data_IF_276596880321
#
_entry.id   IF_276596880321
#
_cell.length_a   1.000
_cell.length_b   1.000
_cell.length_c   1.000
_cell.angle_alpha   90.00
_cell.angle_beta   90.00
_cell.angle_gamma   90.00
#
_symmetry.space_group_name_H-M   'P 1'
#
loop_
_entity.id
_entity.type
_entity.pdbx_description
1 polymer ?
#
# COMPACT_ATOMS: atom_id res chain seq x y z
N UNK A 1 -43.67 47.84 21.06
CA UNK A 1 -42.66 47.54 21.36
C UNK A 1 -41.82 46.75 20.81
N UNK A 2 -40.89 46.67 20.02
CA UNK A 2 -40.17 45.84 19.38
C UNK A 2 -40.48 44.97 18.02
N UNK A 3 -40.42 45.92 17.12
CA UNK A 3 -39.84 45.16 15.63
C UNK A 3 -38.48 44.37 15.92
N UNK A 4 -38.12 43.14 14.91
CA UNK A 4 -37.45 42.52 14.23
C UNK A 4 -37.56 41.44 12.94
N UNK A 5 -37.77 41.52 11.86
CA UNK A 5 -36.82 41.55 10.82
C UNK A 5 -36.06 40.30 10.98
N UNK A 6 -36.51 39.89 9.40
CA UNK A 6 -36.15 39.12 8.45
C UNK A 6 -34.22 38.67 8.47
N UNK A 7 -34.18 37.83 8.20
CA UNK A 7 -32.98 37.78 8.68
C UNK A 7 -31.95 37.40 7.43
N UNK A 8 -31.72 38.27 6.49
CA UNK A 8 -31.02 37.96 5.02
C UNK A 8 -29.53 37.32 5.21
N UNK A 9 -29.17 36.28 4.37
CA UNK A 9 -28.05 35.83 4.27
C UNK A 9 -27.06 36.82 3.77
N UNK A 10 -25.55 37.44 4.77
CA UNK A 10 -25.02 37.98 4.69
C UNK A 10 -23.92 36.58 3.80
N UNK A 11 -23.75 37.31 2.42
CA UNK A 11 -22.15 36.64 1.55
C UNK A 11 -21.40 37.63 2.29
N UNK A 12 -19.96 36.54 2.50
CA UNK A 12 -18.80 37.21 3.10
C UNK A 12 -17.93 37.40 2.04
N UNK A 13 -17.57 38.81 1.49
CA UNK A 13 -16.97 39.73 0.72
C UNK A 13 -15.63 39.12 1.06
N UNK A 14 -14.47 38.92 0.51
CA UNK A 14 -13.20 38.26 0.56
C UNK A 14 -12.77 39.73 0.48
N UNK A 15 -11.78 40.61 1.48
CA UNK A 15 -11.02 41.51 0.90
C UNK A 15 -9.87 40.84 0.38
N UNK A 16 -9.79 41.51 -1.13
CA UNK A 16 -7.95 41.12 -1.79
C UNK A 16 -7.65 42.29 -1.47
N UNK A 17 -6.56 42.26 -0.84
CA UNK A 17 -5.14 43.35 -0.70
C UNK A 17 -4.90 43.38 -1.68
N UNK A 18 -5.10 44.66 -2.97
CA UNK A 18 -4.53 44.96 -3.98
C UNK A 18 -3.97 45.76 -3.58
N UNK A 19 -2.37 45.51 -3.62
CA UNK A 19 -0.98 46.42 -3.79
C UNK A 19 -1.47 47.31 -4.94
N UNK A 20 -1.33 48.70 -4.95
CA UNK A 20 -1.46 49.65 -6.07
C UNK A 20 0.30 49.11 -6.77
N UNK A 21 -0.29 48.71 -8.27
CA UNK A 21 1.03 49.21 -9.36
C UNK A 21 1.13 50.69 -9.53
N UNK A 22 2.33 51.29 -8.81
CA UNK A 22 2.87 52.44 -8.74
C UNK A 22 3.49 52.40 -10.83
N UNK A 23 2.55 53.15 -11.40
CA UNK A 23 3.27 53.61 -12.68
C UNK A 23 3.90 54.35 -12.58
N UNK A 24 5.06 54.19 -12.76
CA UNK A 24 6.31 55.33 -13.13
C UNK A 24 6.46 55.70 -14.79
N UNK A 25 7.03 56.70 -15.18
CA UNK A 25 6.42 57.53 -16.46
C UNK A 25 8.11 56.96 -16.57
N UNK A 26 8.28 56.00 -16.73
CA UNK A 26 9.59 55.31 -17.87
C UNK A 26 8.96 55.00 -19.23
N UNK A 27 10.18 54.99 -20.15
CA UNK A 27 9.89 54.44 -21.55
C UNK A 27 10.47 53.28 -21.57
N UNK A 28 10.59 52.54 -20.62
CA UNK A 28 10.40 50.90 -20.11
C UNK A 28 9.79 50.17 -19.48
N UNK A 29 8.34 49.44 -19.49
CA UNK A 29 7.81 48.80 -19.02
C UNK A 29 7.77 47.48 -18.57
N UNK A 30 7.33 46.67 -17.35
CA UNK A 30 6.94 45.28 -17.44
C UNK A 30 5.85 44.73 -17.88
N UNK A 31 5.62 44.05 -18.96
CA UNK A 31 4.40 44.00 -19.77
C UNK A 31 3.85 42.42 -19.22
N UNK A 32 4.80 41.56 -18.69
CA UNK A 32 4.23 40.46 -17.67
C UNK A 32 5.43 39.65 -17.09
N UNK A 33 5.18 39.33 -15.90
CA UNK A 33 5.56 38.40 -15.12
C UNK A 33 5.42 37.08 -14.99
N UNK A 34 6.46 35.77 -14.69
CA UNK A 34 5.62 34.25 -14.15
C UNK A 34 6.89 33.96 -13.40
N UNK A 35 6.17 33.17 -12.75
CA UNK A 35 7.29 31.81 -11.89
C UNK A 35 6.55 30.53 -12.45
N UNK A 36 6.99 29.49 -13.09
CA UNK A 36 6.83 27.99 -13.69
C UNK A 36 7.48 26.99 -13.37
N UNK A 37 6.93 26.33 -13.19
CA UNK A 37 7.69 24.72 -12.94
C UNK A 37 8.41 24.29 -14.11
N UNK A 38 9.19 23.35 -14.11
CA UNK A 38 10.56 22.86 -15.52
C UNK A 38 9.63 22.60 -16.79
N UNK A 39 8.62 22.47 -16.75
CA UNK A 39 7.98 21.96 -17.99
C UNK A 39 6.87 23.28 -18.65
N UNK A 40 7.26 24.37 -18.03
CA UNK A 40 6.96 25.87 -17.96
C UNK A 40 5.06 25.80 -17.39
N UNK A 41 4.69 25.11 -16.71
CA UNK A 41 3.17 25.16 -15.86
C UNK A 41 3.38 26.36 -15.07
N UNK A 42 2.38 27.62 -14.92
CA UNK A 42 2.33 28.11 -13.76
C UNK A 42 1.85 27.75 -12.56
N UNK A 43 2.21 27.40 -11.30
CA UNK A 43 1.89 27.24 -10.86
C UNK A 43 2.09 28.04 -9.40
N UNK A 44 0.86 27.70 -8.26
CA UNK A 44 1.27 28.89 -6.63
C UNK A 44 1.88 28.37 -5.53
N UNK A 45 2.47 26.44 -5.68
CA UNK A 45 2.57 25.78 -4.88
C UNK A 45 3.73 24.93 -5.20
N UNK A 46 4.82 25.24 -4.85
CA UNK A 46 6.12 24.57 -4.82
C UNK A 46 7.02 23.82 -3.49
N UNK A 47 7.83 22.93 -3.94
CA UNK A 47 8.42 22.49 -2.92
C UNK A 47 9.79 22.86 -2.91
N UNK A 48 10.10 22.58 -1.83
CA UNK A 48 11.73 23.40 -1.59
C UNK A 48 12.78 22.22 -2.53
N UNK A 49 12.82 20.80 -2.64
CA UNK A 49 13.05 20.20 -3.62
C UNK A 49 13.32 20.31 -5.55
N UNK A 50 12.53 21.08 -5.60
CA UNK A 50 12.53 21.30 -7.24
C UNK A 50 13.07 22.72 -7.89
N UNK A 51 12.78 22.29 -8.86
CA UNK A 51 13.47 23.47 -9.60
C UNK A 51 12.58 24.31 -9.87
N UNK A 52 12.41 26.01 -10.31
CA UNK A 52 11.31 26.55 -10.98
C UNK A 52 12.10 27.49 -12.32
N UNK A 53 11.29 28.07 -13.29
CA UNK A 53 11.53 29.42 -13.81
C UNK A 53 11.15 30.61 -13.45
N UNK A 54 12.20 31.61 -13.86
CA UNK A 54 11.56 32.97 -14.00
C UNK A 54 11.32 33.63 -14.98
N UNK A 55 10.45 34.96 -15.33
CA UNK A 55 10.27 35.39 -16.73
C UNK A 55 10.16 36.81 -16.17
N UNK A 56 10.41 37.70 -17.09
CA UNK A 56 10.29 39.28 -16.93
C UNK A 56 9.67 39.46 -18.62
N UNK A 57 8.88 40.03 -19.28
CA UNK A 57 8.58 40.30 -20.49
C UNK A 57 8.54 42.08 -20.30
N UNK A 58 9.14 42.79 -21.09
CA UNK A 58 8.91 44.38 -21.38
C UNK A 58 8.54 44.76 -22.33
N UNK A 59 8.15 45.78 -22.61
CA UNK A 59 8.31 46.85 -24.00
C UNK A 59 8.42 47.96 -23.23
N UNK A 60 9.56 48.59 -24.45
CA UNK A 60 10.51 49.54 -24.63
C UNK A 60 9.49 50.71 -25.83
N UNK A 61 8.91 51.95 -25.35
CA UNK A 61 8.48 52.90 -26.02
C UNK A 61 9.16 53.57 -26.98
N UNK A 62 10.36 54.31 -26.28
CA UNK A 62 11.83 54.78 -26.71
C UNK A 62 12.94 54.18 -26.92
N UNK A 63 13.85 54.49 -27.25
CA UNK A 63 15.08 53.91 -27.29
C UNK A 63 16.17 54.63 -26.18
N UNK A 64 17.11 53.81 -25.56
CA UNK A 64 18.12 54.30 -24.51
C UNK A 64 19.53 54.21 -25.23
N UNK A 65 20.37 54.89 -24.88
CA UNK A 65 21.78 54.68 -25.07
C UNK A 65 22.11 53.66 -24.18
N UNK A 66 22.10 53.53 -23.24
CA UNK A 66 22.68 51.81 -22.35
C UNK A 66 21.94 50.88 -22.66
N UNK A 67 21.88 50.09 -21.76
CA UNK A 67 21.27 48.64 -21.71
C UNK A 67 20.27 48.58 -21.07
N UNK A 68 18.58 47.79 -21.29
CA UNK A 68 17.95 47.50 -20.45
C UNK A 68 18.12 46.07 -19.70
N UNK A 69 18.87 46.13 -18.12
CA UNK A 69 19.01 44.99 -17.71
C UNK A 69 17.62 44.64 -16.61
N UNK A 70 17.99 43.09 -16.68
CA UNK A 70 16.85 42.76 -16.04
C UNK A 70 17.04 42.21 -14.66
N UNK A 71 16.54 42.91 -13.91
CA UNK A 71 16.90 42.36 -12.56
C UNK A 71 16.13 40.88 -11.64
N UNK A 72 16.32 40.08 -11.05
CA UNK A 72 15.64 38.82 -10.63
C UNK A 72 15.71 38.96 -9.30
N UNK A 73 14.69 39.03 -8.40
CA UNK A 73 14.67 38.84 -6.96
C UNK A 73 13.89 38.27 -6.33
N UNK A 74 14.60 36.70 -5.19
CA UNK A 74 13.01 36.40 -4.45
C UNK A 74 13.43 36.91 -2.89
N UNK A 75 12.31 37.52 -2.75
CA UNK A 75 12.13 37.43 -0.93
C UNK A 75 11.09 36.04 -0.38
N UNK A 76 12.00 36.00 0.80
CA UNK A 76 11.24 34.84 1.78
C UNK A 76 10.34 35.71 2.51
N UNK A 77 9.36 34.38 3.11
CA UNK A 77 8.29 34.99 4.10
C UNK A 77 9.11 35.77 5.01
N UNK A 78 10.05 35.99 5.46
CA UNK A 78 10.55 37.12 6.34
C UNK A 78 10.38 38.72 6.06
N UNK A 79 10.38 38.27 4.75
CA UNK A 79 10.95 39.59 3.64
C UNK A 79 12.26 39.96 3.18
N UNK A 80 13.13 39.08 4.00
CA UNK A 80 14.60 39.28 3.12
C UNK A 80 14.55 38.44 1.90
N UNK A 81 15.81 39.10 1.24
CA UNK A 81 16.33 38.75 -0.34
C UNK A 81 17.22 37.56 0.20
N UNK A 82 16.40 36.32 -0.99
CA UNK A 82 17.24 35.50 -0.58
C UNK A 82 17.49 34.99 -1.61
N UNK A 83 17.26 35.68 -3.23
CA UNK A 83 17.84 35.38 -4.48
C UNK A 83 18.12 37.00 -4.91
N UNK A 84 19.39 36.48 -5.73
CA UNK A 84 19.48 38.10 -6.70
C UNK A 84 19.90 37.35 -8.13
N UNK A 85 19.64 37.64 -9.13
CA UNK A 85 20.09 37.41 -10.23
C UNK A 85 19.99 39.04 -11.73
N UNK A 86 21.34 39.68 -11.96
CA UNK A 86 21.23 41.01 -12.05
C UNK A 86 22.03 41.27 -13.62
N UNK A 87 22.44 40.08 -13.95
CA UNK A 87 23.34 39.94 -15.17
C UNK A 87 22.70 39.72 -16.96
N UNK A 88 21.34 39.67 -16.69
CA UNK A 88 20.76 39.72 -18.15
C UNK A 88 20.39 41.06 -18.37
N UNK A 89 20.61 41.15 -19.37
CA UNK A 89 20.27 42.41 -20.59
C UNK A 89 19.72 42.55 -22.15
N UNK A 90 19.38 43.39 -22.40
CA UNK A 90 19.22 43.89 -23.76
C UNK A 90 19.42 45.09 -24.49
N UNK A 91 19.44 44.99 -25.57
CA UNK A 91 19.67 46.40 -26.33
C UNK A 91 18.65 47.17 -26.24
N UNK A 92 18.38 48.53 -25.69
CA UNK A 92 17.31 49.31 -25.66
C UNK A 92 16.40 50.06 -26.91
N UNK A 93 16.42 48.88 -27.70
CA UNK A 93 16.01 49.25 -29.22
C UNK A 93 13.47 49.04 -28.37
N UNK A 94 13.35 50.49 -29.18
CA UNK A 94 11.95 50.54 -29.35
C UNK A 94 11.14 48.98 -29.95
N UNK A 95 10.48 48.84 -29.12
CA UNK A 95 9.65 47.20 -29.49
C UNK A 95 9.87 46.22 -28.27
N UNK A 96 9.86 44.72 -28.25
CA UNK A 96 9.09 43.94 -27.14
C UNK A 96 10.68 43.68 -26.40
N UNK A 97 10.90 42.95 -25.23
CA UNK A 97 11.95 42.58 -24.54
C UNK A 97 11.45 41.64 -23.68
N UNK A 98 12.28 40.24 -23.54
CA UNK A 98 12.19 39.55 -22.73
C UNK A 98 13.17 38.65 -21.90
N UNK A 99 13.25 38.34 -20.97
CA UNK A 99 14.42 37.80 -19.84
C UNK A 99 14.00 36.44 -19.39
N UNK A 100 14.67 35.51 -19.27
CA UNK A 100 14.18 34.34 -18.32
C UNK A 100 15.18 33.98 -17.81
N UNK A 101 14.86 33.06 -16.09
CA UNK A 101 16.24 31.99 -16.06
C UNK A 101 15.45 30.90 -15.85
N UNK A 102 16.25 29.78 -16.19
CA UNK A 102 15.52 28.34 -15.99
C UNK A 102 15.94 27.44 -15.65
N UNK A 103 15.38 26.70 -15.24
CA UNK A 103 15.47 25.19 -13.94
C UNK A 103 16.11 26.00 -12.84
N UNK A 104 16.27 27.02 -12.37
CA UNK A 104 16.88 27.39 -10.75
C UNK A 104 16.11 26.53 -10.01
N UNK A 105 17.74 26.38 -9.26
CA UNK A 105 17.56 25.15 -8.03
C UNK A 105 17.17 26.03 -6.45
N UNK A 106 16.24 25.50 -5.91
CA UNK A 106 16.14 26.36 -4.59
C UNK A 106 16.68 26.33 -3.79
N UNK A 107 18.36 26.58 -4.18
CA UNK A 107 19.13 27.07 -3.02
C UNK A 107 18.51 28.21 -2.31
N UNK A 108 17.57 29.10 -2.05
CA UNK A 108 17.78 30.08 -1.69
C UNK A 108 16.42 29.94 -0.99
N UNK A 109 16.06 28.80 -0.58
CA UNK A 109 14.85 28.11 0.26
C UNK A 109 15.36 28.36 1.87
N UNK A 110 14.77 28.98 2.74
CA UNK A 110 15.27 29.67 3.83
C UNK A 110 14.35 29.39 5.18
N UNK A 111 12.96 28.85 4.16
CA UNK A 111 12.09 28.18 5.78
C UNK A 111 10.69 28.15 4.35
N UNK A 112 9.30 27.29 5.28
CA UNK A 112 8.32 27.21 4.71
C UNK A 112 7.68 28.76 4.31
N UNK A 113 6.46 28.24 3.36
CA UNK A 113 5.92 29.94 3.35
C UNK A 113 5.81 30.82 2.12
N UNK A 114 5.15 31.64 2.24
CA UNK A 114 4.90 32.73 0.54
C UNK A 114 6.63 33.16 0.37
N UNK A 115 6.86 33.05 -0.88
CA UNK A 115 8.27 33.91 -1.64
C UNK A 115 7.55 34.48 -2.41
N UNK A 116 8.19 36.13 -2.77
CA UNK A 116 7.85 36.77 -3.50
C UNK A 116 9.15 37.12 -4.39
N UNK A 117 8.28 36.99 -5.68
CA UNK A 117 9.13 37.54 -6.74
C UNK A 117 8.93 38.97 -7.19
N UNK A 118 9.75 39.64 -6.96
CA UNK A 118 10.22 40.54 -7.67
C UNK A 118 11.18 40.72 -9.02
N UNK A 119 10.50 41.67 -9.70
CA UNK A 119 11.45 42.15 -11.18
C UNK A 119 11.63 43.20 -11.43
N UNK A 120 12.78 43.60 -11.98
CA UNK A 120 13.13 45.08 -12.37
C UNK A 120 14.09 45.44 -13.58
N UNK A 121 13.39 46.40 -13.94
CA UNK A 121 14.34 46.90 -15.51
C UNK A 121 15.19 48.21 -14.95
N UNK A 122 16.33 48.23 -15.40
CA UNK A 122 17.02 49.15 -14.80
C UNK A 122 17.59 49.38 -16.49
N UNK A 123 17.40 50.80 -16.64
CA UNK A 123 18.41 51.25 -17.79
C UNK A 123 18.85 53.14 -17.12
N UNK A 124 20.00 53.63 -17.75
CA UNK A 124 20.41 54.54 -16.81
C UNK A 124 21.16 54.70 -16.10
N UNK A 125 21.30 53.63 -14.87
CA UNK A 125 21.73 53.18 -13.91
C UNK A 125 20.45 53.60 -12.95
N UNK A 126 18.92 53.57 -13.20
CA UNK A 126 17.88 54.03 -12.76
C UNK A 126 17.01 52.76 -13.06
N UNK A 127 16.34 52.58 -11.88
CA UNK A 127 14.82 51.61 -12.26
C UNK A 127 13.92 52.20 -13.10
N UNK A 128 13.51 51.98 -13.89
CA UNK A 128 12.64 52.09 -14.94
C UNK A 128 11.32 51.69 -14.63
N UNK A 129 11.35 50.25 -14.18
CA UNK A 129 10.09 49.64 -14.25
C UNK A 129 10.64 48.27 -12.93
N UNK A 130 9.25 47.90 -11.98
CA UNK A 130 9.51 46.75 -10.85
C UNK A 130 8.30 46.28 -10.95
N UNK A 131 7.53 45.19 -10.73
CA UNK A 131 6.56 44.57 -10.65
C UNK A 131 6.82 43.10 -9.69
N UNK A 132 5.98 43.04 -8.45
CA UNK A 132 6.19 42.31 -7.68
C UNK A 132 4.94 41.62 -6.81
N UNK A 133 3.89 41.68 -8.02
CA UNK A 133 2.83 41.08 -8.16
C UNK A 133 2.77 39.93 -7.59
N UNK A 134 3.70 38.46 -8.11
CA UNK A 134 3.84 37.43 -8.01
C UNK A 134 4.45 36.90 -7.00
N UNK A 135 3.43 35.45 -6.19
CA UNK A 135 3.88 35.34 -4.99
C UNK A 135 3.95 33.78 -5.26
N UNK A 136 4.64 32.78 -4.53
CA UNK A 136 4.64 31.03 -4.91
C UNK A 136 4.93 30.83 -4.07
N UNK A 137 4.17 29.47 -2.93
CA UNK A 137 4.31 29.25 -1.48
C UNK A 137 5.45 27.97 -1.57
N UNK A 138 6.64 27.75 -1.28
CA UNK A 138 7.76 26.78 -1.39
C UNK A 138 6.94 26.36 0.10
N UNK A 139 7.22 25.17 -0.07
CA UNK A 139 6.58 23.93 1.21
C UNK A 139 8.24 23.22 2.03
N UNK A 140 8.61 23.10 3.06
CA UNK A 140 9.45 21.56 2.97
C UNK A 140 8.74 20.21 2.81
N UNK A 141 9.26 19.36 1.77
CA UNK A 141 8.54 17.93 1.98
C UNK A 141 8.46 17.46 3.37
N UNK A 142 7.46 16.93 3.45
CA UNK A 142 7.14 16.47 4.81
C UNK A 142 6.90 15.22 4.67
N UNK A 143 7.64 13.69 5.27
CA UNK A 143 7.00 12.47 5.27
C UNK A 143 6.90 12.20 6.63
N UNK A 144 4.98 11.61 7.12
CA UNK A 144 5.00 10.86 8.12
C UNK A 144 4.76 9.75 7.74
N UNK A 145 5.53 8.61 8.44
CA UNK A 145 4.78 7.44 8.42
C UNK A 145 3.61 6.84 9.16
N UNK A 146 2.86 6.46 8.70
CA UNK A 146 1.98 5.83 9.24
C UNK A 146 1.58 4.54 9.24
N UNK A 147 1.97 3.88 8.67
CA UNK A 147 2.01 2.05 9.07
C UNK A 147 3.14 1.51 8.32
N UNK A 148 3.86 -0.06 9.31
CA UNK A 148 3.77 0.25 10.95
C UNK A 148 4.14 1.69 11.53
N UNK A 149 3.56 1.68 12.24
CA UNK A 149 3.40 2.54 13.24
C UNK A 149 4.81 2.16 14.23
N UNK A 150 5.81 3.67 14.81
CA UNK A 150 6.76 3.40 15.43
C UNK A 150 7.24 2.59 16.42
N UNK A 151 7.61 1.87 17.19
CA UNK A 151 7.54 0.69 17.91
C UNK A 151 6.82 -0.53 17.77
N UNK A 152 5.90 -0.71 16.54
CA UNK A 152 4.88 -1.54 16.89
C UNK A 152 5.69 -2.94 17.48
N UNK A 153 5.05 -3.44 17.74
CA UNK A 153 5.65 -5.38 18.19
C UNK A 153 4.77 -6.28 17.70
N UNK A 154 4.72 -7.01 17.23
CA UNK A 154 4.40 -8.61 16.77
C UNK A 154 3.22 -8.18 15.60
N UNK A 155 3.69 -7.52 14.87
CA UNK A 155 3.46 -7.59 13.72
C UNK A 155 2.93 -8.51 12.76
N UNK A 156 1.58 -8.62 12.55
CA UNK A 156 0.74 -9.78 11.61
C UNK A 156 1.04 -9.94 10.05
N UNK A 157 1.21 -8.94 9.52
CA UNK A 157 1.14 -8.27 8.22
C UNK A 157 1.73 -10.03 7.39
N UNK A 158 1.22 -10.16 6.06
CA UNK A 158 2.03 -11.24 5.49
C UNK A 158 1.46 -10.80 3.94
N UNK A 159 2.08 -10.07 3.19
CA UNK A 159 3.21 -8.98 2.94
C UNK A 159 3.41 -8.51 3.88
N UNK A 160 4.33 -7.91 4.37
CA UNK A 160 4.49 -6.64 5.42
C UNK A 160 4.05 -5.33 4.19
N UNK A 161 3.13 -4.55 4.54
CA UNK A 161 2.64 -2.81 3.69
C UNK A 161 2.72 -2.30 4.39
N UNK A 162 3.98 -0.87 4.11
CA UNK A 162 4.55 0.01 4.40
C UNK A 162 3.41 0.78 3.79
N UNK A 163 2.97 2.61 5.02
CA UNK A 163 2.47 3.34 4.15
C UNK A 163 2.79 4.55 5.26
N UNK A 164 2.84 5.57 3.90
CA UNK A 164 2.91 7.16 5.01
C UNK A 164 2.54 7.91 3.58
N UNK A 165 2.16 9.23 4.28
CA UNK A 165 1.77 10.61 3.78
C UNK A 165 2.82 11.38 3.53
N UNK A 166 3.27 11.80 2.48
CA UNK A 166 4.26 12.60 1.55
C UNK A 166 3.75 13.74 0.70
N UNK A 167 4.68 14.57 1.16
CA UNK A 167 4.52 15.97 -0.05
C UNK A 167 5.78 16.44 -0.60
N UNK A 168 5.49 16.70 -1.75
CA UNK A 168 6.55 17.67 -2.42
C UNK A 168 8.17 16.70 -2.93
N UNK A 169 7.60 15.38 -3.11
CA UNK A 169 8.82 14.81 -4.25
C UNK A 169 7.93 14.09 -5.07
N UNK A 170 8.26 13.76 -6.12
CA UNK A 170 7.81 12.70 -7.48
C UNK A 170 7.64 11.37 -7.63
N UNK A 171 8.64 10.77 -6.63
CA UNK A 171 8.97 9.71 -5.85
C UNK A 171 9.70 9.47 -4.80
N UNK A 172 9.26 8.33 -4.46
CA UNK A 172 10.01 7.79 -2.90
C UNK A 172 10.71 6.88 -2.92
N UNK A 173 11.73 6.60 -2.19
CA UNK A 173 12.30 5.39 -1.62
C UNK A 173 12.28 4.74 -0.27
N UNK A 174 11.33 3.80 -0.02
CA UNK A 174 11.38 2.91 1.11
C UNK A 174 12.33 2.17 1.25
N UNK A 175 13.36 2.09 2.44
CA UNK A 175 14.42 0.95 2.89
C UNK A 175 13.76 0.83 4.08
N UNK A 176 14.50 -0.54 4.55
CA UNK A 176 13.90 -1.56 5.56
C UNK A 176 15.35 -2.20 6.28
N UNK A 177 16.09 -1.86 6.87
CA UNK A 177 17.18 -2.43 7.80
C UNK A 177 17.21 -3.18 9.26
N UNK A 178 17.45 -4.00 9.25
CA UNK A 178 18.29 -4.35 10.82
C UNK A 178 18.65 -3.64 11.92
N UNK A 179 19.62 -2.22 10.83
CA UNK A 179 20.22 -1.63 11.69
C UNK A 179 19.79 -0.37 11.62
N UNK A 180 19.65 1.02 12.38
CA UNK A 180 19.04 2.15 12.50
C UNK A 180 20.12 2.85 11.45
N UNK A 181 21.23 2.99 11.56
CA UNK A 181 22.10 3.29 11.00
C UNK A 181 21.94 3.50 8.91
N UNK A 182 21.11 1.86 8.67
CA UNK A 182 20.64 2.11 7.40
C UNK A 182 22.30 1.65 6.50
N UNK A 183 23.22 1.08 7.67
CA UNK A 183 24.46 1.06 6.34
C UNK A 183 24.49 0.24 5.34
N UNK A 184 23.80 -0.74 5.63
CA UNK A 184 23.26 -1.99 4.95
C UNK A 184 21.74 -2.46 4.65
N UNK A 185 20.98 -2.23 3.92
CA UNK A 185 19.50 -2.52 3.95
C UNK A 185 19.16 -3.17 3.80
N UNK A 186 18.52 -4.31 3.96
CA UNK A 186 17.85 -5.05 3.80
C UNK A 186 17.58 -5.08 2.16
N UNK A 187 16.46 -4.16 2.35
CA UNK A 187 15.65 -4.01 0.77
C UNK A 187 15.37 -2.69 0.91
N UNK A 188 15.04 -2.28 -0.52
CA UNK A 188 15.21 -1.06 -0.91
C UNK A 188 13.96 -0.87 -2.03
N UNK A 189 13.11 0.32 -1.94
CA UNK A 189 12.16 -0.01 -3.33
C UNK A 189 12.01 1.63 -3.82
N UNK A 190 12.30 1.66 -5.33
CA UNK A 190 11.37 3.19 -5.61
C UNK A 190 10.41 3.11 -6.05
N UNK A 191 9.14 3.70 -5.79
CA UNK A 191 7.77 4.11 -6.08
C UNK A 191 7.58 5.17 -5.87
N UNK A 192 6.75 5.64 -6.86
CA UNK A 192 5.44 7.21 -6.72
C UNK A 192 4.26 7.04 -5.64
N UNK A 193 4.17 5.73 -5.67
CA UNK A 193 2.72 5.58 -4.46
C UNK A 193 3.30 5.89 -3.16
N UNK A 194 2.24 6.23 -2.41
CA UNK A 194 2.53 6.36 -0.87
C UNK A 194 2.38 5.31 -0.25
N UNK A 195 2.55 4.02 -0.70
CA UNK A 195 2.87 2.78 -0.24
C UNK A 195 3.92 1.64 -0.67
N UNK A 196 4.09 1.12 -0.28
CA UNK A 196 4.88 0.14 -0.50
C UNK A 196 5.06 -2.00 0.22
N UNK A 197 4.95 -2.81 -0.76
CA UNK A 197 4.83 -4.13 -0.04
C UNK A 197 6.31 -4.61 -0.24
N UNK A 198 6.86 -5.13 1.16
CA UNK A 198 7.94 -5.98 0.98
C UNK A 198 7.52 -7.36 0.21
N UNK A 199 8.53 -7.84 -0.24
CA UNK A 199 8.59 -8.82 -0.97
C UNK A 199 7.96 -10.35 -0.29
N UNK A 200 7.10 -11.16 -0.19
CA UNK A 200 6.90 -12.58 0.25
C UNK A 200 8.15 -13.39 -0.16
N UNK A 201 8.10 -13.20 -1.29
CA UNK A 201 9.54 -14.33 -1.12
C UNK A 201 10.61 -13.59 -1.84
N UNK A 202 11.44 -13.22 -1.44
CA UNK A 202 12.52 -12.27 -1.53
C UNK A 202 13.73 -13.19 -2.01
N UNK A 203 14.73 -12.72 -3.51
CA UNK A 203 15.42 -13.37 -4.08
C UNK A 203 16.27 -13.51 -3.05
N UNK A 204 17.21 -12.57 -2.66
CA UNK A 204 18.55 -13.01 -1.19
C UNK A 204 17.96 -13.75 0.19
N UNK A 205 18.42 -14.45 0.63
CA UNK A 205 17.99 -15.23 1.97
C UNK A 205 18.40 -14.07 3.22
N UNK A 206 19.01 -12.85 3.23
CA UNK A 206 19.23 -11.97 3.58
C UNK A 206 17.77 -10.92 3.81
N UNK A 207 17.29 -11.14 2.56
CA UNK A 207 16.26 -10.01 3.02
C UNK A 207 14.61 -11.10 3.46
N UNK A 208 14.99 -12.21 4.19
CA UNK A 208 14.00 -12.46 4.75
C UNK A 208 13.80 -12.10 6.43
N UNK A 209 12.62 -11.78 6.22
CA UNK A 209 12.35 -10.84 7.75
C UNK A 209 11.72 -12.57 8.74
N UNK A 210 12.69 -12.43 9.70
CA UNK A 210 12.10 -13.16 10.62
C UNK A 210 11.57 -12.45 11.72
N UNK A 211 10.54 -13.60 12.32
CA UNK A 211 9.79 -13.16 13.50
C UNK A 211 10.86 -13.02 14.65
N UNK A 212 10.43 -11.93 15.90
CA UNK A 212 11.10 -11.43 17.00
C UNK A 212 12.24 -10.76 16.91
N UNK A 213 12.57 -10.31 15.68
CA UNK A 213 13.45 -9.71 14.89
C UNK A 213 13.21 -7.64 14.97
N UNK A 214 13.62 -6.91 15.48
CA UNK A 214 13.88 -5.75 15.54
C UNK A 214 14.19 -5.09 14.29
N UNK A 215 13.38 -4.41 13.36
CA UNK A 215 13.39 -3.78 11.91
C UNK A 215 13.41 -2.74 12.04
N UNK A 216 13.88 -1.95 11.05
CA UNK A 216 13.81 -0.11 10.98
C UNK A 216 13.21 0.13 9.74
N UNK A 217 12.59 0.93 9.99
CA UNK A 217 12.46 1.78 8.40
C UNK A 217 12.38 2.94 8.03
N UNK A 218 12.66 3.29 6.93
CA UNK A 218 12.03 4.76 6.79
C UNK A 218 11.54 4.80 5.03
N UNK A 219 11.39 6.17 4.98
CA UNK A 219 11.27 6.90 3.42
C UNK A 219 11.61 7.67 3.21
N UNK A 220 12.31 7.91 2.01
CA UNK A 220 13.10 9.23 1.40
C UNK A 220 12.31 9.64 0.55
N UNK A 221 12.11 11.04 0.39
CA UNK A 221 11.62 11.59 -0.78
C UNK A 221 12.91 12.06 -2.44
N UNK A 222 12.46 11.98 -3.34
CA UNK A 222 14.01 11.45 -4.22
C UNK A 222 13.41 12.59 -5.72
N UNK A 223 14.14 13.68 -5.68
CA UNK A 223 13.42 14.50 -6.79
C UNK A 223 13.74 13.65 -8.11
N UNK A 224 13.29 14.62 -9.33
CA UNK A 224 13.11 13.95 -10.59
C UNK A 224 15.22 13.97 -11.16
N UNK A 225 15.85 14.45 -10.51
CA UNK A 225 17.24 14.60 -10.61
C UNK A 225 18.18 13.79 -9.83
N UNK A 226 17.16 12.90 -9.00
CA UNK A 226 17.61 11.50 -8.29
C UNK A 226 18.30 12.06 -6.65
N UNK A 227 18.32 13.35 -6.25
CA UNK A 227 18.80 13.75 -5.37
C UNK A 227 17.70 13.91 -4.46
N UNK A 228 18.07 13.67 -3.10
CA UNK A 228 17.31 13.48 -1.41
C UNK A 228 16.98 14.35 -1.06
N UNK A 229 15.51 14.80 -0.93
CA UNK A 229 14.40 15.95 -0.58
C UNK A 229 14.03 16.14 0.50
N UNK A 230 13.65 15.19 0.75
CA UNK A 230 12.79 14.62 2.26
C UNK A 230 13.60 13.13 2.90
N UNK A 231 13.41 13.05 4.42
CA UNK A 231 13.43 12.25 4.84
C UNK A 231 12.24 12.32 6.13
N UNK A 232 11.92 10.77 5.86
CA UNK A 232 11.12 10.76 7.16
C UNK A 232 11.86 10.71 8.96
N UNK A 233 11.08 10.55 9.73
CA UNK A 233 12.08 9.76 11.17
C UNK A 233 12.01 8.14 10.45
N UNK A 234 12.69 7.69 11.37
CA UNK A 234 12.81 6.06 11.34
C UNK A 234 12.33 5.49 12.66
N UNK A 235 11.53 4.73 11.91
CA UNK A 235 10.71 4.06 12.69
C UNK A 235 11.04 2.21 13.07
N UNK A 236 10.89 2.01 14.25
CA UNK A 236 11.10 0.23 14.72
C UNK A 236 9.88 -0.56 14.68
N UNK A 237 9.69 -1.35 13.58
CA UNK A 237 8.81 -2.72 14.50
C UNK A 237 9.25 -3.80 14.30
N UNK A 238 8.78 -5.02 15.33
CA UNK A 238 8.74 -6.14 15.09
C UNK A 238 7.98 -7.34 14.95
N UNK A 239 8.28 -8.01 13.48
CA UNK A 239 7.25 -9.11 13.33
C UNK A 239 6.96 -10.50 14.59
N UNK A 240 5.70 -10.34 14.44
CA UNK A 240 4.92 -11.13 15.63
C UNK A 240 6.35 -12.76 15.57
N UNK A 241 6.96 -13.29 16.67
CA UNK A 241 7.67 -14.46 16.55
C UNK A 241 6.91 -15.37 16.46
N UNK A 242 7.37 -16.25 15.27
CA UNK A 242 6.25 -17.44 14.98
C UNK A 242 7.38 -18.04 15.92
N UNK A 243 6.82 -18.63 17.34
CA UNK A 243 7.49 -19.73 17.72
C UNK A 243 8.12 -20.47 16.87
N UNK A 244 9.73 -20.87 17.21
CA UNK A 244 10.12 -22.23 16.44
C UNK A 244 9.96 -23.12 17.10
N UNK A 245 8.65 -23.48 16.63
CA UNK A 245 8.29 -24.99 16.47
C UNK A 245 6.91 -24.62 15.73
N UNK A 246 6.50 -24.21 14.26
CA UNK A 246 5.09 -24.82 14.09
C UNK A 246 5.32 -26.72 13.87
N UNK A 247 4.77 -26.78 14.97
CA UNK A 247 4.25 -28.21 15.46
C UNK A 247 3.08 -28.07 13.95
N UNK A 248 3.19 -28.53 12.83
CA UNK A 248 2.46 -28.49 11.86
C UNK A 248 1.80 -29.47 11.56
N UNK A 249 0.78 -29.98 13.12
CA UNK A 249 -0.33 -30.96 12.68
C UNK A 249 -1.29 -30.83 11.58
N UNK A 250 -0.68 -31.90 10.86
CA UNK A 250 -2.25 -32.30 9.70
C UNK A 250 -1.83 -34.05 9.77
N UNK A 251 -3.03 -34.23 9.95
CA UNK A 251 -3.68 -35.63 9.22
C UNK A 251 -4.40 -35.75 8.61
N UNK A 252 -4.76 -36.57 7.51
CA UNK A 252 -5.64 -36.18 6.33
C UNK A 252 -6.60 -38.17 6.45
N UNK A 253 -7.71 -37.80 6.09
CA UNK A 253 -8.00 -39.07 5.34
C UNK A 253 -7.86 -38.56 4.04
N UNK A 254 -7.15 -39.34 3.32
CA UNK A 254 -6.56 -39.49 1.51
C UNK A 254 -7.47 -40.87 0.69
N UNK A 255 -8.17 -41.52 1.60
CA UNK A 255 -8.38 -42.62 0.40
C UNK A 255 -9.65 -42.92 0.95
N UNK A 256 -10.99 -43.65 0.52
CA UNK A 256 -11.94 -44.31 1.51
C UNK A 256 -11.85 -45.51 -0.20
N UNK A 257 -12.20 -46.84 0.49
CA UNK A 257 -12.29 -48.03 -0.27
C UNK A 257 -12.82 -48.48 0.32
N UNK A 258 -13.80 -49.58 -0.69
CA UNK A 258 -14.41 -50.82 -0.82
C UNK A 258 -14.13 -52.33 -0.80
N UNK A 259 -13.21 -52.98 0.35
CA UNK A 259 -12.12 -54.15 0.65
C UNK A 259 -13.37 -55.51 -0.43
N UNK A 260 -12.36 -55.90 -1.51
CA UNK A 260 -12.87 -57.13 -1.87
C UNK A 260 -13.86 -58.22 -0.89
N UNK A 261 -12.49 -58.49 0.17
CA UNK A 261 -13.04 -59.44 1.00
C UNK A 261 -14.69 -59.44 1.39
N UNK A 262 -15.52 -57.97 1.38
CA UNK A 262 -16.61 -58.11 1.91
C UNK A 262 -17.31 -58.98 1.60
N UNK A 263 -18.53 -59.17 1.82
CA UNK A 263 -19.55 -60.32 2.25
C UNK A 263 -20.70 -59.57 2.49
N UNK A 264 -21.66 -59.08 1.73
CA UNK A 264 -22.62 -58.00 1.96
C UNK A 264 -24.05 -58.96 1.74
N UNK A 265 -25.27 -59.00 2.35
CA UNK A 265 -25.51 -57.87 3.00
C UNK A 265 -24.37 -58.13 4.57
N UNK A 266 -24.20 -59.11 5.27
CA UNK A 266 -24.33 -59.29 6.01
C UNK A 266 -22.67 -58.70 7.14
N UNK A 267 -21.41 -58.34 6.28
CA UNK A 267 -20.19 -58.15 6.13
C UNK A 267 -19.65 -56.86 5.13
N UNK A 268 -19.89 -56.09 5.45
CA UNK A 268 -19.28 -54.97 4.39
C UNK A 268 -17.62 -54.58 5.04
N UNK A 269 -17.00 -54.62 4.67
CA UNK A 269 -15.14 -53.95 5.01
C UNK A 269 -14.53 -53.11 4.33
N UNK A 270 -14.98 -52.06 5.08
CA UNK A 270 -14.42 -50.29 4.24
C UNK A 270 -12.74 -50.35 4.92
N UNK A 271 -12.04 -49.55 4.31
CA UNK A 271 -10.35 -49.37 4.69
C UNK A 271 -10.67 -47.76 4.19
N UNK A 272 -9.95 -46.91 5.44
CA UNK A 272 -9.65 -45.69 5.11
C UNK A 272 -8.24 -45.50 5.11
N UNK A 273 -7.81 -44.35 4.35
CA UNK A 273 -6.18 -44.64 4.70
C UNK A 273 -6.13 -43.34 5.28
N UNK A 274 -5.22 -43.04 5.75
CA UNK A 274 -4.90 -41.89 6.53
C UNK A 274 -3.18 -41.62 6.13
N UNK A 275 -2.95 -40.50 6.25
CA UNK A 275 -1.36 -40.01 5.82
C UNK A 275 -1.28 -38.78 6.72
N UNK A 276 -0.04 -38.61 7.27
CA UNK A 276 0.49 -37.72 7.95
C UNK A 276 1.21 -36.92 7.03
N UNK A 277 0.71 -35.45 6.93
CA UNK A 277 1.18 -34.34 6.39
C UNK A 277 2.01 -33.22 7.20
N UNK A 278 1.28 -33.38 8.39
CA UNK A 278 2.70 -32.75 9.23
C UNK A 278 3.96 -32.81 9.20
N UNK A 279 4.28 -32.15 10.03
CA UNK A 279 6.16 -32.23 10.55
C UNK A 279 6.13 -32.67 12.11
N UNK A 280 5.20 -33.52 12.45
CA UNK A 280 5.00 -34.27 14.23
C UNK A 280 4.61 -35.53 13.97
N UNK A 281 4.77 -36.31 14.70
CA UNK A 281 4.10 -37.23 15.28
C UNK A 281 2.97 -36.92 15.86
N UNK A 282 2.23 -38.40 14.80
CA UNK A 282 0.86 -38.30 15.76
C UNK A 282 0.58 -39.66 16.56
N UNK A 283 -0.24 -40.07 17.35
CA UNK A 283 -0.13 -40.63 18.37
C UNK A 283 -1.86 -40.82 18.84
N UNK A 284 -2.27 -42.10 19.05
CA UNK A 284 -3.76 -42.35 20.24
C UNK A 284 -4.57 -41.31 19.00
N UNK A 285 -4.87 -41.33 17.80
CA UNK A 285 -6.39 -40.68 17.31
C UNK A 285 -6.87 -41.54 16.78
N UNK A 286 -8.25 -41.40 17.10
CA UNK A 286 -9.62 -42.03 17.28
C UNK A 286 -9.83 -42.01 15.21
N UNK A 287 -10.23 -42.78 14.89
CA UNK A 287 -10.59 -43.06 13.66
C UNK A 287 -12.69 -43.53 13.16
N UNK A 288 -13.27 -42.24 13.69
CA UNK A 288 -14.49 -43.12 12.92
C UNK A 288 -14.82 -43.15 11.57
N UNK A 289 -16.30 -44.23 11.57
CA UNK A 289 -16.53 -44.41 10.68
C UNK A 289 -18.29 -44.18 10.73
N UNK A 290 -19.14 -43.60 9.83
CA UNK A 290 -20.14 -43.10 9.85
C UNK A 290 -21.02 -43.81 8.62
N UNK A 291 -22.04 -44.47 8.46
CA UNK A 291 -22.46 -45.01 7.38
C UNK A 291 -24.25 -44.21 7.54
N UNK A 292 -24.23 -43.40 6.61
CA UNK A 292 -25.75 -42.87 6.38
C UNK A 292 -25.88 -42.05 7.42
N UNK A 293 -24.67 -41.33 7.74
CA UNK A 293 -25.11 -40.59 9.01
C UNK A 293 -24.59 -41.10 10.38
N UNK A 294 -24.66 -42.75 10.79
CA UNK A 294 -24.55 -43.17 12.32
C UNK A 294 -23.54 -43.94 12.38
N UNK A 295 -22.75 -43.60 13.16
CA UNK A 295 -21.59 -44.36 13.86
C UNK A 295 -21.75 -45.96 13.89
N UNK A 296 -20.78 -46.22 12.50
CA UNK A 296 -20.64 -47.72 12.50
C UNK A 296 -19.60 -48.37 12.61
N UNK A 297 -18.51 -47.63 13.15
CA UNK A 297 -17.24 -48.41 13.90
C UNK A 297 -16.48 -47.36 14.80
N UNK A 298 -15.31 -47.73 15.25
CA UNK A 298 -14.49 -46.67 15.21
C UNK A 298 -12.64 -47.34 15.08
N UNK A 299 -11.63 -47.17 14.76
CA UNK A 299 -10.64 -47.48 14.65
C UNK A 299 -9.63 -46.76 15.91
N UNK A 300 -8.48 -47.05 16.29
CA UNK A 300 -7.45 -46.45 17.20
C UNK A 300 -6.31 -46.54 16.07
N UNK A 301 -5.61 -45.31 16.24
CA UNK A 301 -4.05 -45.01 15.36
C UNK A 301 -2.95 -44.71 16.83
N UNK A 302 -2.31 -46.07 16.75
CA UNK A 302 -1.46 -45.98 17.95
C UNK A 302 0.16 -45.18 17.71
N UNK A 303 0.50 -45.06 16.60
CA UNK A 303 1.30 -43.73 16.44
C UNK A 303 1.69 -43.96 14.36
N UNK A 304 1.63 -42.68 14.29
CA UNK A 304 2.33 -42.00 12.62
C UNK A 304 3.12 -41.13 12.79
N UNK A 305 4.51 -41.65 12.29
CA UNK A 305 5.49 -40.88 12.01
C UNK A 305 5.60 -39.31 10.56
N UNK A 306 5.92 -38.28 10.57
CA UNK A 306 5.68 -37.31 9.55
C UNK A 306 5.75 -37.96 8.29
N UNK A 307 4.86 -37.79 7.60
CA UNK A 307 5.28 -38.19 5.96
C UNK A 307 4.72 -39.74 5.86
N UNK A 308 4.38 -40.33 6.77
CA UNK A 308 3.78 -41.67 7.35
C UNK A 308 2.34 -42.10 6.73
N UNK A 309 2.10 -43.30 6.23
CA UNK A 309 0.84 -43.72 6.01
C UNK A 309 0.17 -44.82 6.28
N UNK A 310 -0.71 -45.03 7.40
CA UNK A 310 -1.98 -46.05 7.57
C UNK A 310 -2.89 -46.61 7.06
N UNK A 311 -4.12 -47.32 7.81
CA UNK A 311 -4.96 -48.22 7.26
C UNK A 311 -5.48 -48.61 8.06
N UNK A 312 -6.86 -48.20 8.16
CA UNK A 312 -8.09 -48.37 8.87
C UNK A 312 -8.97 -49.25 8.62
N UNK A 313 -9.21 -50.11 8.94
CA UNK A 313 -9.91 -51.24 8.59
C UNK A 313 -11.44 -50.99 9.40
N UNK A 314 -12.67 -51.47 8.95
CA UNK A 314 -13.94 -51.02 9.19
C UNK A 314 -14.53 -52.57 8.95
N UNK A 315 -15.09 -53.39 10.06
CA UNK A 315 -16.29 -54.51 9.39
C UNK A 315 -17.42 -53.98 10.02
N UNK A 316 -18.24 -53.36 9.32
CA UNK A 316 -20.03 -52.75 9.44
C UNK A 316 -20.56 -54.02 9.10
N UNK A 317 -21.61 -53.94 10.13
CA UNK A 317 -22.78 -55.31 9.92
C UNK A 317 -24.19 -54.76 8.71
N UNK A 318 -25.24 -55.57 9.13
CA UNK A 318 -25.64 -56.00 7.96
C UNK A 318 -25.74 -54.97 7.29
N UNK A 319 -25.73 -54.10 5.87
CA UNK A 319 -25.94 -53.07 4.92
C UNK A 319 -26.93 -53.74 4.11
N UNK A 320 -28.32 -52.80 4.25
CA UNK A 320 -29.74 -53.24 3.49
C UNK A 320 -29.84 -52.06 2.56
N UNK A 321 -28.80 -51.29 2.19
CA UNK A 321 -28.96 -50.09 0.95
C UNK A 321 -27.65 -50.48 0.08
N UNK A 322 -28.11 -50.29 -1.41
CA UNK A 322 -27.06 -50.83 -2.24
C UNK A 322 -26.63 -49.53 -2.46
N UNK A 323 -26.84 -48.06 -2.24
CA UNK A 323 -26.33 -47.37 -1.96
C UNK A 323 -25.88 -46.69 -0.56
N UNK A 324 -24.49 -46.34 -0.48
CA UNK A 324 -24.61 -46.00 0.96
C UNK A 324 -23.27 -45.03 1.11
N UNK A 325 -23.58 -43.54 1.64
CA UNK A 325 -22.65 -42.48 2.04
C UNK A 325 -22.00 -42.90 2.99
N UNK A 326 -20.83 -43.00 2.97
CA UNK A 326 -20.32 -43.66 3.80
C UNK A 326 -18.89 -42.03 4.36
N UNK A 327 -18.61 -42.13 5.39
CA UNK A 327 -17.87 -40.68 6.06
C UNK A 327 -16.70 -41.48 7.22
N UNK A 328 -15.74 -41.06 6.94
CA UNK A 328 -14.47 -41.18 7.60
C UNK A 328 -13.92 -39.82 8.43
N UNK A 329 -13.72 -39.96 9.36
CA UNK A 329 -13.70 -38.81 10.12
C UNK A 329 -12.45 -38.88 11.27
N UNK A 330 -11.66 -38.37 11.18
CA UNK A 330 -10.47 -38.01 12.72
C UNK A 330 -11.14 -37.28 13.65
N UNK A 331 -10.61 -37.34 14.86
CA UNK A 331 -10.72 -36.98 16.20
C UNK A 331 -9.23 -36.41 16.56
N UNK A 332 -9.42 -35.35 15.97
CA UNK A 332 -8.07 -34.70 15.89
C UNK A 332 -8.31 -33.35 15.67
N UNK A 333 -7.68 -32.44 16.17
CA UNK A 333 -7.41 -30.43 16.17
C UNK A 333 -5.86 -30.60 15.85
N UNK A 334 -6.13 -30.04 14.61
CA UNK A 334 -4.58 -30.21 13.91
C UNK A 334 -4.91 -28.33 12.83
N UNK A 335 -3.87 -28.64 11.89
CA UNK A 335 -4.04 -26.83 10.79
C UNK A 335 -4.87 -27.20 9.42
N UNK A 336 -5.02 -28.29 9.73
CA UNK A 336 -6.13 -28.57 8.47
C UNK A 336 -6.80 -29.47 8.63
N UNK A 337 -8.11 -28.76 9.81
CA UNK A 337 -9.45 -29.77 9.66
C UNK A 337 -10.30 -30.00 8.17
N UNK A 338 -10.35 -29.62 7.35
CA UNK A 338 -10.68 -30.15 6.25
C UNK A 338 -10.25 -31.16 5.45
N UNK A 339 -9.28 -31.52 5.43
CA UNK A 339 -8.98 -33.58 4.90
C UNK A 339 -9.10 -34.17 6.31
N UNK A 340 -9.20 -33.44 7.63
CA UNK A 340 -9.80 -34.74 8.77
C UNK A 340 -11.15 -35.82 8.54
N UNK A 341 -11.65 -35.19 7.53
CA UNK A 341 -13.05 -36.05 6.93
C UNK A 341 -13.01 -36.15 5.35
N UNK A 342 -13.42 -37.55 5.22
CA UNK A 342 -13.64 -37.74 3.76
C UNK A 342 -14.83 -38.46 3.60
N UNK A 343 -16.16 -38.11 2.65
CA UNK A 343 -17.10 -38.99 2.35
C UNK A 343 -17.27 -39.63 1.46
N UNK A 344 -17.38 -40.39 0.73
CA UNK A 344 -17.79 -41.45 -0.40
C UNK A 344 -19.08 -42.15 -0.24
N UNK A 345 -19.91 -42.37 -2.06
CA UNK A 345 -20.69 -43.00 -2.22
C UNK A 345 -20.21 -44.36 -2.15
N UNK A 346 -20.92 -45.29 -1.96
CA UNK A 346 -20.51 -46.59 -2.37
C UNK A 346 -21.70 -47.28 -2.70
N UNK A 347 -21.71 -48.33 -4.21
CA UNK A 347 -22.35 -48.89 -4.41
C UNK A 347 -22.08 -50.54 -4.01
N UNK A 348 -22.86 -51.07 -3.13
CA UNK A 348 -22.81 -52.58 -2.36
C UNK A 348 -23.44 -53.32 -2.71
N UNK A 349 -22.94 -54.11 -3.50
CA UNK A 349 -23.63 -55.58 -4.38
C UNK A 349 -24.51 -56.24 -3.32
N UNK A 350 -25.81 -55.51 -3.11
CA UNK A 350 -26.16 -56.60 -2.61
C UNK A 350 -27.01 -57.68 -3.17
N UNK A 351 -27.89 -59.09 -2.66
CA UNK A 351 -28.03 -60.57 -3.42
C UNK A 351 -29.39 -59.80 -3.63
N UNK A 352 -29.98 -60.29 -4.99
CA UNK A 352 -31.00 -59.89 -5.80
C UNK A 352 -32.17 -59.98 -4.84
N UNK A 353 -32.45 -61.18 -3.70
CA UNK A 353 -33.58 -61.16 -3.20
C UNK A 353 -33.93 -59.92 -1.90
N UNK A 354 -32.46 -58.94 -1.90
CA UNK A 354 -33.47 -58.08 -0.97
C UNK A 354 -33.57 -56.70 -2.21
N UNK A 355 -33.13 -56.81 -3.45
CA UNK A 355 -33.46 -55.28 -3.68
C UNK A 355 -35.34 -55.43 -4.61
N UNK A 356 -36.05 -56.51 -4.60
CA UNK A 356 -37.08 -56.56 -5.13
C UNK A 356 -38.28 -56.54 -3.70
N UNK A 357 -38.17 -55.90 -2.85
CA UNK A 357 -39.03 -55.93 -1.48
C UNK A 357 -40.04 -54.66 -2.20
N UNK A 358 -41.46 -55.31 -2.19
CA UNK A 358 -42.68 -54.32 -2.86
C UNK A 358 -42.61 -53.30 -1.54
N UNK A 359 -42.46 -51.83 -2.01
CA UNK A 359 -43.06 -50.64 -1.34
C UNK A 359 -44.47 -50.91 -0.71
N UNK A 360 -44.70 -50.85 0.44
CA UNK A 360 -46.29 -50.58 0.64
C UNK A 360 -46.78 -49.37 0.49
N UNK A 361 -47.53 -48.85 -0.34
CA UNK A 361 -47.86 -47.46 -0.45
C UNK A 361 -49.26 -47.61 0.00
N UNK A 362 -49.44 -47.21 1.60
CA UNK A 362 -50.28 -46.81 2.48
C UNK A 362 -51.34 -45.58 1.73
N UNK A 363 -52.78 -46.02 1.51
CA UNK A 363 -53.63 -44.92 0.87
C UNK A 363 -54.16 -44.15 2.05
N UNK A 364 -54.09 -43.12 2.95
CA UNK A 364 -54.71 -42.52 3.89
C UNK A 364 -56.53 -42.49 2.86
N UNK A 365 -57.47 -43.11 3.52
CA UNK A 365 -58.88 -42.95 2.88
C UNK A 365 -59.39 -41.54 3.77
N UNK A 366 -59.53 -40.62 3.69
CA UNK A 366 -60.47 -39.88 3.81
C UNK A 366 -61.78 -40.13 4.36
N UNK A 367 -62.40 -40.48 5.57
CA UNK A 367 -63.78 -40.87 5.98
C UNK A 367 -64.92 -39.34 6.34
N UNK A 368 -65.74 -39.21 5.17
CA UNK A 368 -66.98 -38.52 5.34
C UNK A 368 -66.44 -37.43 4.77
#
# INVERSE_FOLDING_TARGET
MKANKICALLTAAALAFLLPARAFAGSVIITKTAVTDTSGASRSFFSSSERINLRIESYCSSAYDSRIFYKFYIFNPSGARVFLHDSNSTEANVGSGASSLRNIPMNFYSGPGMYRFRAELVADDKVQAFDESKSFTVYSPIITLTYPYDGLIDLMDKPVTFRWVGSGAPKYRVSVAEERSFYNPLWTLETPASYAQYPLNPPEDRQKLSGGTQYYWKVEGISSDGSRVASSDIYAFTLKKEAVSVSYRNLAVTGLEYDPMSAPPDKVILKAEISNMGNQSEAAVKVNLFVGGVLSGFAQLNSLMPSGKTEALFEIGPIRQENIIVTAMLEVADENAKDNVLTKSFSVPLPEEWRNVPKILGRVVERG
#
